data_IF_330617656102
#
_entry.id   IF_330617656102
#
_cell.length_a   1.000
_cell.length_b   1.000
_cell.length_c   1.000
_cell.angle_alpha   90.00
_cell.angle_beta   90.00
_cell.angle_gamma   90.00
#
_symmetry.space_group_name_H-M   'P 1'
#
loop_
_entity.id
_entity.type
_entity.pdbx_description
1 polymer ?
#
# COMPACT_ATOMS: atom_id res chain seq x y z
N UNK A 1 -5.09 11.06 -4.08
CA UNK A 1 -4.60 10.39 -2.88
C UNK A 1 -3.89 11.65 -1.99
N UNK A 2 -4.67 12.44 -1.30
CA UNK A 2 -3.86 13.38 -0.87
C UNK A 2 -3.22 12.99 0.55
N UNK A 3 -1.86 13.46 0.70
CA UNK A 3 -1.73 12.88 1.85
C UNK A 3 -1.23 11.56 1.78
N UNK A 4 -0.96 10.77 0.26
CA UNK A 4 -0.71 9.39 0.60
C UNK A 4 0.91 10.06 -0.32
N UNK A 5 2.13 9.05 0.15
CA UNK A 5 3.32 9.27 -0.19
C UNK A 5 3.10 8.91 -1.86
N UNK A 6 3.16 9.56 -2.95
CA UNK A 6 3.43 8.57 -4.16
C UNK A 6 4.62 7.69 -3.85
N UNK A 7 4.40 6.25 -4.60
CA UNK A 7 5.53 5.17 -4.80
C UNK A 7 5.93 5.12 -6.37
N UNK A 8 7.00 5.85 -7.00
CA UNK A 8 7.72 6.11 -7.99
C UNK A 8 8.42 5.32 -8.25
N UNK A 9 9.37 5.05 -7.66
CA UNK A 9 10.99 4.32 -7.73
C UNK A 9 10.82 2.90 -7.37
N UNK A 10 11.83 2.23 -7.86
CA UNK A 10 12.39 0.72 -7.15
C UNK A 10 13.09 1.18 -5.29
N UNK A 11 14.17 2.34 -6.20
CA UNK A 11 14.55 2.64 -4.57
C UNK A 11 14.16 3.45 -3.48
N UNK A 12 13.01 3.77 -3.87
CA UNK A 12 11.91 4.81 -2.88
C UNK A 12 11.33 3.04 -1.90
N UNK A 13 10.82 1.85 -3.03
CA UNK A 13 10.38 1.06 -2.42
C UNK A 13 11.13 0.28 -2.12
N UNK A 14 12.44 0.45 -1.89
CA UNK A 14 13.54 -0.31 -1.09
C UNK A 14 13.92 -0.07 0.51
N UNK A 15 13.78 1.57 0.49
CA UNK A 15 13.75 2.38 1.66
C UNK A 15 12.42 2.21 2.85
N UNK A 16 11.37 1.98 1.75
CA UNK A 16 10.22 2.36 2.52
C UNK A 16 10.28 0.80 3.31
N UNK A 17 10.77 -0.07 2.57
CA UNK A 17 10.77 -1.30 3.46
C UNK A 17 11.48 -1.62 4.65
N UNK A 18 13.06 -1.26 4.43
CA UNK A 18 13.81 -0.83 5.33
C UNK A 18 13.17 -0.05 6.13
N UNK A 19 12.60 1.47 6.56
CA UNK A 19 12.09 1.81 7.24
C UNK A 19 11.07 1.12 8.19
N UNK A 20 10.27 0.14 7.38
CA UNK A 20 9.21 -0.55 8.11
C UNK A 20 9.97 -1.39 9.14
N UNK A 21 10.99 -1.43 9.49
CA UNK A 21 11.77 -2.09 10.46
C UNK A 21 11.83 -1.14 11.57
N UNK A 22 10.76 0.18 11.66
CA UNK A 22 10.65 0.90 12.72
C UNK A 22 9.35 1.43 12.71
N UNK A 23 8.95 1.59 11.93
CA UNK A 23 7.60 2.36 11.70
C UNK A 23 6.70 1.48 10.53
N UNK A 24 5.49 1.37 10.80
CA UNK A 24 4.89 0.07 9.77
C UNK A 24 4.49 1.18 8.17
N UNK A 25 4.49 0.31 7.60
CA UNK A 25 4.38 1.03 6.00
C UNK A 25 3.66 0.08 5.49
N UNK A 26 2.39 1.01 4.79
CA UNK A 26 1.47 0.39 4.09
C UNK A 26 1.63 0.68 2.76
N UNK A 27 1.52 -0.16 1.86
CA UNK A 27 1.32 -0.32 0.40
C UNK A 27 -0.23 -0.32 -0.67
N UNK A 28 -0.41 0.29 -1.09
CA UNK A 28 -1.79 0.38 -1.81
C UNK A 28 -1.66 0.71 -2.99
N UNK A 29 -2.08 -0.69 -3.97
CA UNK A 29 -1.60 -0.93 -5.34
C UNK A 29 -3.07 -0.22 -5.91
N UNK A 30 -3.07 0.55 -7.08
CA UNK A 30 -4.58 1.02 -7.42
C UNK A 30 -4.35 1.18 -9.00
N UNK A 31 -5.67 0.30 -9.55
CA UNK A 31 -5.11 0.64 -10.96
C UNK A 31 -6.13 1.90 -11.82
N UNK A 32 -6.19 2.89 -12.42
CA UNK A 32 -6.92 3.84 -12.67
C UNK A 32 -8.00 3.19 -13.93
N UNK A 33 -7.81 2.07 -14.17
CA UNK A 33 -8.82 1.16 -15.01
C UNK A 33 -9.67 0.52 -14.43
N UNK A 34 -9.95 0.34 -13.57
CA UNK A 34 -10.59 -0.91 -12.78
C UNK A 34 -12.05 0.03 -11.83
N UNK A 35 -12.59 0.04 -11.58
CA UNK A 35 -13.96 0.30 -11.39
C UNK A 35 -13.64 0.19 -9.22
N UNK A 36 -13.23 -1.24 -9.46
CA UNK A 36 -13.30 -2.13 -8.58
C UNK A 36 -12.08 -0.91 -7.41
N UNK A 37 -11.41 -0.92 -7.89
CA UNK A 37 -9.96 -0.84 -7.52
C UNK A 37 -10.21 1.39 -7.41
N UNK A 38 -10.82 2.16 -7.82
CA UNK A 38 -11.30 3.37 -7.33
C UNK A 38 -12.28 3.29 -6.43
N UNK A 39 -13.05 2.36 -5.97
CA UNK A 39 -14.43 2.16 -4.89
C UNK A 39 -13.26 2.29 -3.78
N UNK A 40 -12.03 1.61 -3.82
CA UNK A 40 -10.80 1.09 -2.50
C UNK A 40 -9.86 2.18 -2.32
N UNK A 41 -10.00 3.15 -3.70
CA UNK A 41 -9.04 4.13 -3.15
C UNK A 41 -10.41 5.16 -2.91
N UNK A 42 -11.31 5.07 -3.28
CA UNK A 42 -12.39 6.43 -2.20
C UNK A 42 -12.82 6.10 -1.03
N UNK A 43 -12.83 4.60 0.14
CA UNK A 43 -12.52 3.94 0.88
C UNK A 43 -11.45 4.57 1.67
N UNK A 44 -9.94 4.62 0.93
CA UNK A 44 -8.66 4.89 1.82
C UNK A 44 -8.45 6.19 1.84
N UNK A 45 -8.95 6.99 0.75
CA UNK A 45 -8.56 8.07 1.03
C UNK A 45 -8.24 9.40 2.21
N UNK A 46 -8.86 9.23 2.48
CA UNK A 46 -8.60 10.34 4.26
C UNK A 46 -7.79 9.05 4.85
N UNK A 47 -7.45 8.01 5.15
CA UNK A 47 -6.67 7.56 5.61
C UNK A 47 -5.15 8.14 5.97
N UNK A 48 -4.72 8.80 5.31
CA UNK A 48 -3.34 8.92 5.74
C UNK A 48 -3.49 10.76 6.37
N UNK A 49 -4.66 11.11 6.54
CA UNK A 49 -5.14 11.89 7.72
C UNK A 49 -4.97 11.53 8.61
N UNK A 50 -5.47 10.19 9.00
CA UNK A 50 -6.17 9.51 10.66
C UNK A 50 -4.77 8.86 10.91
N UNK A 51 -4.15 8.31 10.00
CA UNK A 51 -2.69 7.11 10.26
C UNK A 51 -1.16 7.55 10.36
N UNK A 52 -1.16 8.83 9.51
CA UNK A 52 -0.25 9.35 8.93
C UNK A 52 0.85 9.37 10.12
N UNK A 53 0.19 9.27 11.20
CA UNK A 53 1.61 9.65 12.70
C UNK A 53 1.97 8.23 12.93
N UNK A 54 0.85 7.10 12.65
CA UNK A 54 1.35 6.02 13.00
C UNK A 54 1.89 5.13 11.87
N UNK A 55 1.91 5.10 10.54
CA UNK A 55 2.40 4.62 9.60
C UNK A 55 2.60 5.63 8.13
N UNK A 56 3.70 4.88 7.36
CA UNK A 56 3.76 5.90 6.22
C UNK A 56 3.24 4.88 5.38
N UNK A 57 2.03 5.98 4.65
CA UNK A 57 0.85 5.08 3.58
C UNK A 57 1.52 5.81 2.16
N UNK A 58 1.87 4.64 1.67
CA UNK A 58 2.28 4.65 0.13
C UNK A 58 1.39 4.49 -1.07
N UNK A 59 0.86 5.22 -2.07
CA UNK A 59 0.31 4.85 -3.52
C UNK A 59 0.90 4.67 -4.25
N UNK A 60 0.64 3.00 -5.05
CA UNK A 60 1.25 2.87 -6.00
C UNK A 60 0.24 2.86 -7.22
N UNK A 61 0.62 3.58 -8.58
CA UNK A 61 -0.21 3.52 -9.83
C UNK A 61 0.67 2.57 -10.30
N UNK A 62 0.11 1.39 -10.29
CA UNK A 62 0.94 0.16 -10.85
C UNK A 62 0.62 -0.26 -12.28
N UNK A 63 -0.30 0.45 -12.96
CA UNK A 63 -0.16 0.97 -14.29
C UNK A 63 0.97 1.66 -14.90
N UNK A 64 1.12 3.03 -14.25
CA UNK A 64 2.28 3.49 -14.64
C UNK A 64 3.72 3.26 -14.61
N UNK A 65 3.76 2.24 -13.30
CA UNK A 65 4.61 2.02 -12.22
C UNK A 65 4.91 0.33 -12.24
N UNK A 66 4.43 -0.40 -13.37
CA UNK A 66 4.53 -1.83 -13.11
C UNK A 66 5.64 -2.79 -12.83
N UNK A 67 7.52 -2.05 -13.11
CA UNK A 67 8.70 -2.67 -12.10
C UNK A 67 8.08 -2.80 -11.03
N UNK A 68 7.94 -1.42 -10.45
CA UNK A 68 7.83 -1.34 -8.61
C UNK A 68 6.64 -2.06 -8.63
N UNK A 69 5.18 -2.20 -9.48
CA UNK A 69 4.24 -3.43 -8.51
C UNK A 69 5.45 -4.75 -8.54
N UNK A 70 5.62 -5.27 -9.61
CA UNK A 70 6.12 -6.71 -9.94
C UNK A 70 7.23 -7.08 -8.85
N UNK A 71 8.61 -5.52 -8.24
CA UNK A 71 8.98 -5.79 -6.91
C UNK A 71 8.58 -5.73 -5.60
N UNK A 72 7.24 -5.17 -5.78
CA UNK A 72 6.68 -5.39 -4.27
C UNK A 72 5.94 -6.72 -4.30
N UNK A 73 6.00 -7.68 -5.36
CA UNK A 73 5.03 -9.38 -5.10
C UNK A 73 6.60 -9.82 -4.76
N UNK A 74 7.62 -9.75 -5.32
CA UNK A 74 9.15 -10.28 -5.52
C UNK A 74 9.57 -10.36 -3.69
N UNK A 75 9.84 -8.95 -3.63
CA UNK A 75 10.17 -8.62 -2.28
C UNK A 75 9.72 -9.00 -1.17
N UNK A 76 8.37 -8.75 -1.43
CA UNK A 76 7.15 -9.29 0.03
C UNK A 76 6.73 -10.51 0.11
N UNK A 77 7.28 -11.26 -1.20
CA UNK A 77 6.93 -12.83 -1.42
C UNK A 77 5.04 -12.72 -1.44
N UNK A 78 4.31 -11.97 -1.91
CA UNK A 78 2.95 -11.51 -1.48
C UNK A 78 2.51 -11.80 -3.29
N UNK A 79 1.80 -12.53 -3.62
CA UNK A 79 1.13 -12.63 -5.48
C UNK A 79 0.73 -11.62 -5.53
N UNK A 80 0.78 -10.67 -7.18
CA UNK A 80 0.25 -9.80 -7.30
C UNK A 80 -1.39 -9.99 -7.40
N UNK A 81 -1.88 -9.27 -7.15
CA UNK A 81 -3.44 -8.49 -6.94
C UNK A 81 -3.38 -6.68 -7.48
N UNK A 82 -5.01 -6.56 -8.43
CA UNK A 82 -4.91 -5.53 -8.06
C UNK A 82 -6.58 -5.22 -8.17
N UNK A 83 -7.61 -4.47 -7.10
CA UNK A 83 -6.28 -3.47 -6.24
C UNK A 83 -5.85 -4.13 -4.93
N UNK A 84 -4.62 -4.05 -4.74
CA UNK A 84 -4.30 -4.40 -3.20
C UNK A 84 -3.92 -3.83 -2.49
N UNK A 85 -4.02 -4.16 -0.81
CA UNK A 85 -3.45 -3.49 0.26
C UNK A 85 -2.55 -4.51 1.01
N UNK A 86 -1.46 -3.74 1.38
CA UNK A 86 -0.53 -4.15 2.13
C UNK A 86 0.24 -3.83 3.22
N UNK A 87 0.39 -4.58 4.27
CA UNK A 87 1.18 -3.86 5.57
C UNK A 87 2.34 -4.58 5.50
N UNK A 88 3.16 -3.89 6.32
CA UNK A 88 4.43 -4.21 6.29
C UNK A 88 5.14 -3.57 7.17
N UNK A 89 5.94 -4.38 8.53
CA UNK A 89 6.10 -4.84 9.68
C UNK A 89 7.70 -5.40 9.45
N UNK A 90 8.98 -4.73 10.32
CA UNK A 90 9.77 -5.38 10.15
C UNK A 90 9.54 -6.37 9.05
N UNK A 91 9.91 -5.42 7.95
CA UNK A 91 10.41 -6.07 6.52
C UNK A 91 9.82 -6.95 5.89
N UNK A 92 8.48 -7.58 6.18
CA UNK A 92 7.80 -8.47 5.70
C UNK A 92 6.39 -7.70 6.17
N UNK A 93 5.85 -8.57 4.88
CA UNK A 93 3.98 -8.61 4.71
C UNK A 93 3.47 -8.95 5.50
N UNK A 94 2.60 -8.69 6.64
CA UNK A 94 1.99 -8.92 7.84
C UNK A 94 0.93 -9.09 7.56
N UNK A 95 0.05 -8.72 6.34
CA UNK A 95 -1.21 -8.49 6.19
C UNK A 95 -1.37 -8.15 4.65
N UNK A 96 -2.18 -9.06 3.92
CA UNK A 96 -2.50 -8.23 2.92
C UNK A 96 -3.93 -8.54 2.48
N UNK A 97 -4.82 -7.68 1.41
CA UNK A 97 -6.39 -7.85 0.84
C UNK A 97 -5.77 -7.00 -0.20
N UNK A 98 -7.40 -8.00 -0.79
CA UNK A 98 -7.28 -7.30 -2.35
C UNK A 98 -9.04 -7.17 -2.47
N UNK A 99 -9.10 -6.52 -3.71
CA UNK A 99 -10.21 -6.15 -3.99
C UNK A 99 -11.89 -4.79 -3.30
N UNK A 100 -12.68 -6.10 -3.15
CA UNK A 100 -13.78 -5.59 -2.50
C UNK A 100 -13.53 -5.68 -0.90
N UNK A 101 -12.66 -5.99 -0.41
CA UNK A 101 -12.15 -6.38 0.85
C UNK A 101 -11.30 -5.30 1.40
N UNK A 102 -10.99 -4.47 0.22
CA UNK A 102 -9.87 -3.40 1.06
C UNK A 102 -10.87 -1.96 1.68
N UNK A 103 -10.60 -2.03 2.57
CA UNK A 103 -11.05 -0.87 4.09
C UNK A 103 -10.61 -0.36 4.67
N UNK A 104 -10.60 0.89 5.21
CA UNK A 104 -10.19 1.56 6.38
C UNK A 104 -10.02 0.65 7.55
N UNK A 105 -11.00 0.30 7.92
CA UNK A 105 -11.25 -0.99 8.97
C UNK A 105 -10.09 -1.71 9.35
N UNK A 106 -9.37 -2.19 8.54
CA UNK A 106 -8.18 -3.47 8.40
C UNK A 106 -7.10 -2.06 8.42
N UNK A 107 -6.60 -0.92 8.40
CA UNK A 107 -5.68 -0.19 8.80
C UNK A 107 -5.69 -0.34 10.25
N UNK A 108 -7.18 0.42 11.02
CA UNK A 108 -7.45 0.46 12.06
C UNK A 108 -6.85 -0.51 13.34
N UNK A 109 -7.31 -1.88 12.35
CA UNK A 109 -6.52 -3.00 12.83
C UNK A 109 -5.39 -3.49 13.06
N UNK A 110 -4.70 -2.96 12.18
CA UNK A 110 -3.15 -3.38 11.99
C UNK A 110 -1.95 -2.27 12.26
N UNK A 111 -2.48 -0.78 12.63
CA UNK A 111 -1.49 0.16 12.83
C UNK A 111 -1.75 0.76 14.45
N UNK A 112 -3.12 0.06 14.91
CA UNK A 112 -3.04 0.54 16.77
C UNK A 112 -2.20 -0.46 17.24
#
# INVERSE_FOLDING_TARGET
MEHWIHLESEQQLLDAIETSASKPVVIFKHSTRCSISSMAMNRLKNAASKYGAAADLYYLDLLSYRPISSLVADTLEVTHESPQLLVVKDEKCVFHTSHGNIREEILESHLN
#
